data_IF_587708344285
#
_entry.id   IF_587708344285
#
_cell.length_a   1.000
_cell.length_b   1.000
_cell.length_c   1.000
_cell.angle_alpha   90.00
_cell.angle_beta   90.00
_cell.angle_gamma   90.00
#
_symmetry.space_group_name_H-M   'P 1'
#
loop_
_entity.id
_entity.type
_entity.pdbx_description
1 polymer ?
#
# COMPACT_ATOMS: atom_id res chain seq x y z
N UNK A 1 -24.21 -11.39 -5.73
CA UNK A 1 -22.50 -11.70 -5.92
C UNK A 1 -22.02 -10.75 -7.16
N UNK A 2 -21.60 -9.96 -6.42
CA UNK A 2 -20.56 -8.75 -7.42
C UNK A 2 -19.62 -9.75 -8.51
N UNK A 3 -19.62 -9.91 -9.72
CA UNK A 3 -18.09 -10.19 -10.09
C UNK A 3 -17.20 -9.55 -9.76
N UNK A 4 -16.88 -9.95 -8.72
CA UNK A 4 -15.04 -9.18 -8.74
C UNK A 4 -13.98 -10.36 -9.65
N UNK A 5 -13.58 -8.76 -10.75
CA UNK A 5 -13.03 -8.97 -11.81
C UNK A 5 -11.25 -9.25 -11.11
N UNK A 6 -10.39 -9.95 -11.03
CA UNK A 6 -9.18 -10.17 -11.13
C UNK A 6 -8.35 -9.24 -11.88
N UNK A 7 -7.26 -9.20 -11.13
CA UNK A 7 -5.93 -8.84 -12.46
C UNK A 7 -5.53 -10.05 -13.50
N UNK A 8 -5.41 -9.98 -14.71
CA UNK A 8 -4.88 -11.07 -15.87
C UNK A 8 -3.63 -11.48 -15.78
N UNK A 9 -3.19 -11.75 -16.32
CA UNK A 9 -1.41 -12.40 -16.25
C UNK A 9 -0.45 -11.10 -16.25
N UNK A 10 -1.35 -10.34 -17.65
CA UNK A 10 -0.25 -9.21 -18.02
C UNK A 10 -0.23 -7.85 -16.86
N UNK A 11 -1.20 -7.75 -16.21
CA UNK A 11 -1.65 -7.19 -15.22
C UNK A 11 -0.72 -7.27 -14.26
N UNK A 12 -0.59 -8.59 -13.63
CA UNK A 12 -0.13 -9.14 -12.30
C UNK A 12 1.48 -8.76 -13.20
N UNK A 13 1.90 -8.98 -13.81
CA UNK A 13 3.53 -8.49 -14.19
C UNK A 13 3.97 -7.57 -14.15
N UNK A 14 2.80 -6.33 -14.70
CA UNK A 14 2.86 -5.01 -14.30
C UNK A 14 2.88 -4.70 -12.84
N UNK A 15 2.09 -4.98 -12.37
CA UNK A 15 2.17 -5.05 -10.85
C UNK A 15 3.39 -5.84 -9.85
N UNK A 16 4.05 -6.88 -10.57
CA UNK A 16 4.87 -7.41 -10.02
C UNK A 16 6.34 -6.34 -10.30
N UNK A 17 6.68 -5.36 -11.30
CA UNK A 17 7.46 -4.49 -11.42
C UNK A 17 7.32 -3.37 -11.12
N UNK A 18 5.91 -2.77 -10.19
CA UNK A 18 5.36 -1.81 -9.73
C UNK A 18 5.73 -1.86 -8.20
N UNK A 19 5.52 -3.35 -7.55
CA UNK A 19 6.43 -3.43 -6.46
C UNK A 19 7.83 -3.63 -6.41
N UNK A 20 8.67 -3.56 -7.16
CA UNK A 20 10.06 -3.55 -7.18
C UNK A 20 10.52 -2.01 -7.49
N UNK A 21 10.27 -1.34 -7.86
CA UNK A 21 9.96 0.36 -8.16
C UNK A 21 9.68 0.86 -6.75
N UNK A 22 8.51 0.51 -6.09
CA UNK A 22 7.68 0.94 -4.78
C UNK A 22 8.82 0.59 -3.68
N UNK A 23 9.48 -0.40 -3.68
CA UNK A 23 10.10 -0.54 -2.71
C UNK A 23 11.65 -0.19 -2.73
N UNK A 24 12.30 0.10 -4.34
CA UNK A 24 13.58 0.97 -4.12
C UNK A 24 13.39 2.50 -3.59
N UNK A 25 11.92 2.95 -4.15
CA UNK A 25 11.22 4.16 -4.15
C UNK A 25 11.82 4.66 -2.61
N UNK A 26 10.95 4.01 -1.59
CA UNK A 26 10.60 3.31 -0.13
C UNK A 26 12.11 3.43 0.35
N UNK A 27 12.48 2.69 0.27
CA UNK A 27 14.02 2.28 0.60
C UNK A 27 14.85 3.52 0.24
N UNK A 28 14.83 4.24 -0.81
CA UNK A 28 16.08 5.20 -0.79
C UNK A 28 15.64 6.46 0.43
N UNK A 29 14.42 6.69 0.59
CA UNK A 29 13.25 7.95 0.99
C UNK A 29 13.84 7.48 2.74
N UNK A 30 13.87 6.81 2.99
CA UNK A 30 13.78 6.23 4.27
C UNK A 30 15.77 5.80 4.52
N UNK A 31 16.20 5.62 3.70
CA UNK A 31 18.00 5.19 3.95
C UNK A 31 17.83 3.79 4.17
N UNK A 32 16.91 3.02 3.69
CA UNK A 32 16.80 1.76 4.27
C UNK A 32 17.88 0.90 3.72
N UNK A 33 18.45 -0.03 4.06
CA UNK A 33 19.45 -1.20 3.19
C UNK A 33 18.48 -2.52 3.61
N UNK A 34 18.89 -3.57 2.09
CA UNK A 34 18.20 -4.53 1.91
C UNK A 34 17.66 -5.28 3.48
N UNK A 35 18.90 -5.65 4.01
CA UNK A 35 18.48 -5.78 5.06
C UNK A 35 17.53 -5.78 6.49
N UNK A 36 17.67 -4.40 6.37
CA UNK A 36 16.15 -3.77 7.12
C UNK A 36 14.63 -4.33 6.56
N UNK A 37 14.46 -4.81 5.15
CA UNK A 37 13.08 -4.89 5.09
C UNK A 37 13.02 -6.27 5.10
N UNK A 38 13.86 -7.34 5.29
CA UNK A 38 13.72 -8.69 5.69
C UNK A 38 13.26 -9.05 7.12
N UNK A 39 13.26 -7.72 7.86
CA UNK A 39 12.63 -7.22 9.62
C UNK A 39 11.44 -7.31 9.46
N UNK A 40 10.30 -6.46 8.76
CA UNK A 40 9.40 -6.56 8.85
C UNK A 40 9.10 -7.11 7.67
N UNK A 41 9.01 -8.79 7.32
CA UNK A 41 8.48 -9.91 6.32
C UNK A 41 7.19 -9.18 6.34
N UNK A 42 6.86 -8.94 4.45
CA UNK A 42 6.35 -8.57 3.38
C UNK A 42 5.60 -9.04 2.40
N UNK A 43 4.47 -9.27 2.10
CA UNK A 43 4.16 -9.58 0.69
C UNK A 43 3.10 -8.50 0.08
N UNK A 44 3.18 -9.04 -1.43
CA UNK A 44 1.83 -8.22 -1.74
C UNK A 44 0.90 -9.43 -2.65
N UNK A 45 0.03 -9.35 -2.20
CA UNK A 45 -1.19 -10.59 -3.07
C UNK A 45 -1.93 -9.70 -4.28
N UNK A 46 -2.55 -10.14 -5.03
CA UNK A 46 -3.21 -9.70 -5.45
C UNK A 46 -4.39 -10.74 -5.60
N UNK A 47 -5.75 -10.72 -6.17
CA UNK A 47 -7.19 -10.87 -5.55
C UNK A 47 -7.26 -12.65 -5.70
N UNK A 48 -6.87 -12.92 -6.49
CA UNK A 48 -6.39 -14.82 -6.72
C UNK A 48 -5.75 -15.12 -5.83
N UNK A 49 -5.25 -15.12 -4.60
CA UNK A 49 -4.17 -15.73 -3.86
C UNK A 49 -5.17 -15.00 -2.26
N UNK A 50 -5.87 -14.20 -2.40
CA UNK A 50 -6.67 -13.75 -1.16
C UNK A 50 -7.22 -14.43 -0.10
N UNK A 51 -7.40 -14.92 0.60
CA UNK A 51 -8.68 -15.78 1.67
C UNK A 51 -9.98 -14.38 1.16
N UNK A 52 -10.72 -15.32 1.75
CA UNK A 52 -11.90 -14.53 1.52
C UNK A 52 -12.10 -13.49 2.50
N UNK A 53 -11.28 -13.56 3.92
CA UNK A 53 -11.86 -12.42 5.05
C UNK A 53 -10.73 -10.91 4.44
N UNK A 54 -9.86 -11.25 3.33
CA UNK A 54 -8.49 -10.58 3.20
C UNK A 54 -9.43 -9.83 1.76
N UNK A 55 -10.68 -9.92 1.72
CA UNK A 55 -11.30 -9.16 0.30
C UNK A 55 -11.89 -7.93 0.91
N UNK A 56 -12.01 -6.82 0.87
CA UNK A 56 -12.88 -5.92 1.06
C UNK A 56 -13.47 -4.90 -0.41
N UNK A 57 -14.85 -4.39 0.22
CA UNK A 57 -15.22 -3.13 -0.55
C UNK A 57 -15.11 -2.40 -0.40
N UNK A 58 -14.50 -1.06 -1.42
CA UNK A 58 -13.72 0.06 -0.86
C UNK A 58 -12.72 0.73 -1.06
N UNK A 59 -11.56 0.12 -0.41
CA UNK A 59 -10.37 0.27 -0.23
C UNK A 59 -9.26 -0.39 -1.00
N UNK A 60 -8.68 0.40 -2.44
CA UNK A 60 -7.64 -0.39 -3.05
C UNK A 60 -6.82 -1.32 -2.25
N UNK A 61 -6.57 -1.20 -1.71
CA UNK A 61 -5.45 -2.56 -0.81
C UNK A 61 -5.69 -2.07 0.52
N UNK A 62 -5.42 -3.09 1.60
CA UNK A 62 -5.10 -3.12 2.80
C UNK A 62 -4.30 -3.93 3.38
N UNK A 63 -3.88 -3.66 4.35
CA UNK A 63 -2.60 -4.35 5.37
C UNK A 63 -3.37 -5.50 6.04
N UNK A 64 -2.67 -6.01 5.83
CA UNK A 64 -2.94 -7.30 7.46
C UNK A 64 -1.74 -7.79 7.99
N UNK A 65 -1.80 -7.94 9.23
CA UNK A 65 -0.69 -7.94 10.18
C UNK A 65 -1.39 -9.65 10.75
N UNK A 66 0.33 -10.49 10.46
CA UNK A 66 -0.10 -11.74 11.05
C UNK A 66 1.52 -11.59 12.07
N UNK A 67 0.89 -12.42 13.30
CA UNK A 67 1.95 -13.14 14.03
C UNK A 67 2.85 -14.42 13.61
N UNK A 68 4.43 -14.04 13.30
CA UNK A 68 4.72 -15.24 12.40
C UNK A 68 6.11 -15.68 13.86
N UNK A 69 6.13 -16.84 13.95
CA UNK A 69 7.02 -17.37 14.82
C UNK A 69 8.58 -18.51 14.05
N UNK A 70 9.47 -18.12 14.19
CA UNK A 70 10.68 -18.93 14.13
C UNK A 70 10.69 -20.29 14.44
N UNK A 71 10.78 -21.50 13.42
CA UNK A 71 10.61 -22.68 14.33
C UNK A 71 11.90 -23.14 14.56
N UNK A 72 12.81 -22.35 14.49
CA UNK A 72 14.29 -22.85 14.63
C UNK A 72 15.00 -22.49 16.10
N UNK A 73 13.84 -21.22 16.92
CA UNK A 73 14.36 -20.65 18.17
C UNK A 73 13.20 -21.78 19.61
N UNK A 74 13.57 -22.03 20.16
CA UNK A 74 12.60 -22.32 21.07
C UNK A 74 12.63 -20.91 22.45
N UNK A 75 12.89 -20.05 22.20
CA UNK A 75 13.07 -18.78 22.93
C UNK A 75 11.62 -17.93 22.39
N UNK A 76 11.24 -16.85 23.21
CA UNK A 76 10.21 -16.15 22.67
C UNK A 76 10.72 -14.75 21.52
N UNK A 77 12.12 -14.98 21.60
CA UNK A 77 12.10 -13.83 20.47
C UNK A 77 12.26 -14.21 18.96
N UNK A 78 11.82 -15.60 18.71
CA UNK A 78 11.54 -15.87 17.61
C UNK A 78 9.96 -15.70 16.91
N UNK A 79 9.47 -14.78 18.03
CA UNK A 79 8.03 -13.97 16.98
C UNK A 79 8.14 -12.45 16.08
N UNK A 80 7.89 -12.60 15.01
CA UNK A 80 7.61 -11.09 14.12
C UNK A 80 6.70 -11.64 13.64
N UNK A 81 6.14 -10.00 13.15
CA UNK A 81 4.97 -9.10 12.58
C UNK A 81 5.59 -9.41 10.89
N UNK A 82 4.55 -10.25 10.29
CA UNK A 82 4.41 -10.31 8.96
C UNK A 82 3.43 -9.07 8.47
N UNK A 83 3.47 -8.57 7.48
CA UNK A 83 2.66 -8.12 6.48
C UNK A 83 2.18 -8.57 5.52
N UNK A 84 1.00 -8.81 4.97
CA UNK A 84 0.19 -8.40 3.46
C UNK A 84 -0.42 -7.64 3.12
N UNK A 85 0.31 -7.07 2.10
CA UNK A 85 -0.80 -6.62 1.13
C UNK A 85 -1.50 -6.90 0.59
N UNK A 86 -2.76 -6.53 0.72
CA UNK A 86 -3.78 -7.26 0.32
C UNK A 86 -4.48 -6.49 -0.90
N UNK A 87 -4.22 -5.97 -2.25
CA UNK A 87 -4.41 -5.40 -3.46
C UNK A 87 -6.04 -6.09 -3.80
N UNK A 88 -6.89 -5.13 -3.85
CA UNK A 88 -8.53 -5.57 -3.77
C UNK A 88 -8.56 -4.97 -5.78
N UNK A 89 -8.25 -5.80 -6.52
CA UNK A 89 -8.45 -5.78 -8.03
C UNK A 89 -9.35 -5.45 -8.76
N UNK A 90 -10.40 -5.67 -8.30
CA UNK A 90 -11.91 -5.19 -8.87
C UNK A 90 -12.01 -3.47 -8.19
N UNK A 91 -11.48 -3.17 -7.24
CA UNK A 91 -11.89 -1.91 -6.93
C UNK A 91 -10.99 -0.59 -7.65
N UNK A 92 -9.48 -1.63 -8.08
CA UNK A 92 -8.88 -1.03 -8.93
C UNK A 92 -8.91 -0.82 -10.47
N UNK A 93 -9.15 -1.95 -10.53
CA UNK A 93 -10.08 -2.19 -12.30
C UNK A 93 -11.10 -1.07 -12.13
N UNK A 94 -11.98 -1.19 -11.41
CA UNK A 94 -13.46 -0.06 -11.45
C UNK A 94 -12.75 1.34 -11.73
N UNK A 95 -11.76 1.72 -10.58
CA UNK A 95 -11.52 3.29 -11.07
C UNK A 95 -10.42 3.42 -12.48
N UNK A 96 -9.65 2.45 -13.02
CA UNK A 96 -9.20 2.46 -14.61
C UNK A 96 -10.82 2.45 -15.31
N UNK A 97 -11.54 2.06 -15.26
CA UNK A 97 -12.73 1.92 -16.15
C UNK A 97 -13.60 3.47 -16.41
N UNK A 98 -13.83 3.84 -14.87
CA UNK A 98 -14.53 4.87 -14.70
C UNK A 98 -13.82 6.49 -14.83
N UNK A 99 -12.30 6.33 -15.01
CA UNK A 99 -11.24 7.53 -15.08
C UNK A 99 -10.27 7.17 -16.23
N UNK A 100 -10.52 6.72 -17.35
CA UNK A 100 -9.30 6.83 -18.58
C UNK A 100 -8.18 6.95 -18.74
N UNK A 101 -8.00 8.34 -18.01
CA UNK A 101 -6.86 9.30 -17.75
C UNK A 101 -5.87 8.12 -16.85
N UNK A 102 -6.31 7.47 -16.02
CA UNK A 102 -5.52 7.27 -14.86
C UNK A 102 -5.27 5.72 -15.59
N UNK A 103 -3.98 4.93 -15.57
CA UNK A 103 -3.55 3.93 -15.89
C UNK A 103 -3.08 2.92 -14.96
N UNK A 104 -2.93 1.34 -14.99
CA UNK A 104 -2.65 0.56 -14.10
C UNK A 104 -0.94 1.14 -13.43
N UNK A 105 -0.35 1.08 -14.31
CA UNK A 105 0.91 1.32 -13.31
C UNK A 105 1.10 2.66 -12.75
N UNK A 106 0.77 3.67 -13.44
CA UNK A 106 1.21 4.56 -11.84
C UNK A 106 0.19 5.18 -10.90
N UNK A 107 -1.17 4.32 -11.46
CA UNK A 107 -1.80 3.70 -10.12
C UNK A 107 -1.74 3.22 -8.82
N UNK A 108 -0.90 1.54 -10.06
CA UNK A 108 -0.79 0.74 -8.42
C UNK A 108 0.70 1.16 -8.02
N UNK A 109 1.68 2.14 -8.72
CA UNK A 109 2.80 2.69 -8.29
C UNK A 109 2.38 3.48 -7.28
N UNK A 110 1.27 4.60 -6.94
CA UNK A 110 0.98 5.25 -6.20
C UNK A 110 0.82 4.30 -4.49
N UNK A 111 -0.50 3.55 -4.80
CA UNK A 111 -0.97 2.25 -4.30
C UNK A 111 0.22 1.42 -3.15
N UNK A 112 1.11 0.94 -3.79
CA UNK A 112 2.11 0.10 -3.13
C UNK A 112 2.94 1.06 -2.17
N UNK A 113 3.13 2.41 -2.96
CA UNK A 113 4.19 2.85 -2.19
C UNK A 113 3.42 3.63 -0.79
N UNK A 114 2.39 4.03 -1.14
CA UNK A 114 1.43 4.01 0.04
C UNK A 114 1.52 2.97 1.03
N UNK A 115 1.51 2.37 0.63
CA UNK A 115 1.01 0.50 2.05
C UNK A 115 2.35 0.41 2.45
N UNK A 116 3.52 0.34 1.45
CA UNK A 116 4.84 0.60 2.16
C UNK A 116 5.01 1.54 2.89
N UNK A 117 4.92 2.64 2.97
CA UNK A 117 5.70 3.26 3.71
C UNK A 117 4.18 3.28 5.11
N UNK A 118 3.15 2.80 5.49
CA UNK A 118 2.63 1.92 6.11
C UNK A 118 3.38 1.29 7.09
N UNK A 119 3.95 0.11 6.24
CA UNK A 119 4.76 -1.04 6.81
C UNK A 119 6.01 -0.03 7.64
N UNK A 120 6.67 0.69 6.49
CA UNK A 120 7.73 1.10 7.49
C UNK A 120 7.47 1.95 8.81
N UNK A 121 6.28 2.82 9.02
CA UNK A 121 6.35 3.67 9.98
C UNK A 121 5.60 2.76 10.98
N UNK A 122 4.93 1.50 11.20
CA UNK A 122 4.66 0.42 12.12
C UNK A 122 6.00 -0.15 12.36
N UNK A 123 7.15 -0.69 11.31
CA UNK A 123 8.19 -1.03 11.98
C UNK A 123 9.36 -0.40 12.97
N UNK A 124 8.94 1.47 12.42
CA UNK A 124 9.88 2.15 13.07
C UNK A 124 9.00 2.59 14.59
N UNK A 125 7.94 1.97 14.25
CA UNK A 125 6.99 2.67 15.49
C UNK A 125 6.95 3.65 15.59
N UNK A 126 6.65 4.54 14.40
CA UNK A 126 5.93 5.84 14.20
C UNK A 126 4.76 6.01 14.07
N UNK A 127 4.42 4.68 14.23
CA UNK A 127 2.26 4.64 14.03
C UNK A 127 2.04 3.40 14.76
N UNK A 128 0.96 3.32 15.56
CA UNK A 128 0.55 2.50 15.91
C UNK A 128 -0.79 1.44 15.14
N UNK A 129 -0.24 0.13 15.14
CA UNK A 129 -1.98 -0.68 14.17
C UNK A 129 -3.03 -0.67 15.14
N UNK A 130 -2.99 -0.37 16.17
CA UNK A 130 -4.23 -0.35 16.76
C UNK A 130 -4.59 1.51 17.15
N UNK A 131 -4.35 2.54 16.42
CA UNK A 131 -4.64 3.51 16.61
C UNK A 131 -5.95 4.03 16.63
N UNK A 132 -6.59 5.21 17.23
CA UNK A 132 -7.60 5.73 17.31
C UNK A 132 -8.42 5.93 16.05
N UNK A 133 -9.17 6.29 15.86
CA UNK A 133 -10.19 6.57 14.32
C UNK A 133 -9.16 8.23 14.03
N UNK A 134 -9.05 9.39 15.00
CA UNK A 134 -8.43 9.98 14.68
C UNK A 134 -6.76 10.48 14.27
N UNK A 135 -5.95 9.32 15.77
CA UNK A 135 -5.42 9.43 15.02
C UNK A 135 -4.75 8.73 13.41
N UNK A 136 -5.71 7.73 13.26
CA UNK A 136 -5.60 6.69 12.12
C UNK A 136 -6.19 8.04 10.33
N UNK A 137 -6.53 8.50 10.78
CA UNK A 137 -6.69 9.86 9.66
C UNK A 137 -5.50 10.24 9.70
N UNK A 138 -5.13 11.07 10.56
CA UNK A 138 -3.94 11.66 10.66
C UNK A 138 -2.60 11.25 10.23
N UNK A 139 -2.42 10.16 10.56
CA UNK A 139 -1.58 8.96 10.02
C UNK A 139 -1.64 9.11 8.02
N UNK A 140 -3.46 8.95 7.54
CA UNK A 140 -3.50 8.31 6.56
C UNK A 140 -2.80 9.79 5.42
N UNK A 141 -3.27 10.87 5.97
CA UNK A 141 -2.83 12.69 5.67
C UNK A 141 -1.37 12.42 5.54
N UNK A 142 -0.60 11.87 6.34
CA UNK A 142 0.69 11.90 6.61
C UNK A 142 1.09 10.92 5.34
N UNK A 143 0.90 9.76 5.18
CA UNK A 143 1.03 8.72 4.50
C UNK A 143 0.78 8.99 2.90
N UNK A 144 -0.35 9.63 2.57
CA UNK A 144 -0.42 10.54 1.44
C UNK A 144 0.28 11.62 1.31
N UNK A 145 0.88 12.47 2.06
CA UNK A 145 1.76 13.29 1.94
C UNK A 145 3.49 13.15 1.27
N UNK A 146 3.61 11.91 2.44
CA UNK A 146 4.91 11.40 2.00
C UNK A 146 5.12 10.36 0.81
N UNK A 147 3.57 9.78 0.55
CA UNK A 147 3.62 9.25 -1.07
C UNK A 147 3.77 10.07 -2.18
N UNK A 148 2.96 11.27 -1.90
CA UNK A 148 3.44 12.06 -2.85
C UNK A 148 4.40 13.00 -3.17
N UNK A 149 5.44 13.05 -1.84
CA UNK A 149 6.47 13.56 -1.82
C UNK A 149 7.60 12.80 -2.98
N UNK A 150 7.68 11.53 -2.56
CA UNK A 150 8.39 10.27 -3.32
C UNK A 150 8.14 10.38 -4.55
N UNK A 151 6.77 10.58 -5.27
CA UNK A 151 6.45 10.11 -6.46
C UNK A 151 6.82 12.17 -7.49
N UNK A 152 6.43 12.45 -6.75
CA UNK A 152 6.38 14.12 -7.33
C UNK A 152 8.58 14.22 -7.95
N UNK A 153 8.80 13.34 -7.12
CA UNK A 153 10.40 13.50 -7.57
C UNK A 153 10.62 12.15 -8.94
N UNK A 154 10.16 11.56 -9.47
CA UNK A 154 10.93 10.78 -10.44
C UNK A 154 9.33 11.00 -11.38
N UNK A 155 10.68 10.67 -12.09
CA UNK A 155 9.42 10.63 -14.37
C UNK A 155 9.11 9.22 -14.49
N UNK A 156 7.82 9.41 -13.99
CA UNK A 156 6.96 8.22 -14.36
C UNK A 156 5.80 8.97 -15.32
N UNK A 157 5.87 7.95 -16.40
CA UNK A 157 3.94 8.68 -17.08
C UNK A 157 3.23 8.32 -16.52
N UNK A 158 2.05 9.19 -16.42
CA UNK A 158 0.60 8.92 -16.06
C UNK A 158 0.75 9.16 -14.44
N UNK A 159 1.46 9.89 -13.79
CA UNK A 159 1.44 10.47 -12.29
C UNK A 159 0.54 11.36 -12.01
N UNK A 160 0.48 12.69 -12.97
CA UNK A 160 -0.43 13.48 -13.29
C UNK A 160 -1.70 13.34 -12.80
N UNK A 161 -2.96 12.33 -13.11
CA UNK A 161 -3.89 12.14 -13.33
C UNK A 161 -3.89 11.78 -11.85
N UNK A 162 -2.95 10.63 -11.28
CA UNK A 162 -3.25 9.87 -9.99
C UNK A 162 -2.85 10.94 -8.96
N UNK A 163 -2.14 12.11 -9.01
CA UNK A 163 -1.92 12.87 -7.84
C UNK A 163 -3.38 13.79 -7.93
N UNK A 164 -3.81 14.27 -8.49
CA UNK A 164 -5.60 14.69 -9.01
C UNK A 164 -6.44 13.62 -8.27
N UNK A 165 -6.56 12.46 -8.13
CA UNK A 165 -7.63 11.73 -8.22
C UNK A 165 -7.25 11.94 -6.54
N UNK A 166 -5.90 11.57 -6.32
CA UNK A 166 -5.62 11.93 -4.69
C UNK A 166 -5.84 13.43 -3.63
N UNK A 167 -5.66 14.16 -4.18
CA UNK A 167 -5.71 15.81 -4.30
C UNK A 167 -6.37 15.53 -3.08
N UNK A 168 -7.26 15.71 -2.74
CA UNK A 168 -8.46 16.03 -1.46
C UNK A 168 -7.61 15.43 0.08
N UNK A 169 -6.65 14.34 -0.09
CA UNK A 169 -5.61 14.45 0.55
C UNK A 169 -4.72 15.09 1.25
N UNK A 170 -4.26 16.15 0.16
CA UNK A 170 -3.31 17.40 0.27
C UNK A 170 -3.96 18.43 0.68
N UNK A 171 -4.95 18.75 0.94
CA UNK A 171 -6.03 19.44 1.54
C UNK A 171 -5.96 19.50 3.37
N UNK A 172 -6.51 20.50 4.03
CA UNK A 172 -6.50 20.68 5.28
C UNK A 172 -7.21 19.70 6.11
N UNK A 173 -6.80 19.61 7.12
CA UNK A 173 -7.64 18.04 7.46
C UNK A 173 -9.54 18.39 7.97
N UNK A 174 -9.53 19.62 7.90
CA UNK A 174 -11.29 20.01 7.94
C UNK A 174 -11.90 19.20 7.18
N UNK A 175 -11.56 19.94 6.19
CA UNK A 175 -11.98 19.42 4.81
C UNK A 175 -12.38 17.69 4.89
N UNK A 176 -11.57 17.04 5.15
CA UNK A 176 -12.06 15.43 5.18
C UNK A 176 -12.69 14.99 5.98
N UNK A 177 -13.26 15.80 7.32
CA UNK A 177 -14.07 15.38 7.83
C UNK A 177 -15.78 14.99 7.21
N UNK A 178 -16.08 15.49 6.16
CA UNK A 178 -17.26 15.77 5.64
C UNK A 178 -17.81 14.62 4.70
N UNK A 179 -17.09 13.62 4.66
CA UNK A 179 -17.28 12.42 3.24
C UNK A 179 -17.44 10.87 3.89
#
# INVERSE_FOLDING_TARGET
MQNRIAFSSAEIAIVNKVVSMSEELVSNYYKMSAAEWLRPKYDVKTLVDLAPEEIVDGPFAQIVRYEGQRKDTALGSGVFDYFKICLQDHAIKSVLEQTPAIKLYPFCLYIITHELIHIVRFSKFLQSFDASPTEKLDEEKRVHDNTHQILNQVQVAGLSPVFEFYRKWRQPIEGLRMR
#
